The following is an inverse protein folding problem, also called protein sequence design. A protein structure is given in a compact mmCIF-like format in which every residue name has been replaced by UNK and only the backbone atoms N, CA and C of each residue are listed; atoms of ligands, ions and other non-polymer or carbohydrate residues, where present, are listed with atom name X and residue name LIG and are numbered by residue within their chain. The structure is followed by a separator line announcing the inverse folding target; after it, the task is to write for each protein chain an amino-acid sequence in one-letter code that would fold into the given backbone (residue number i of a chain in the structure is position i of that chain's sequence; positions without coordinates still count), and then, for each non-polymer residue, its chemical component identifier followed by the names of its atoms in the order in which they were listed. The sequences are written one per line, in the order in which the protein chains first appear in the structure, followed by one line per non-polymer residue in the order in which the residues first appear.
data_IF_195623537520
#
_entry.id   IF_195623537520
#
_cell.length_a   1.000
_cell.length_b   1.000
_cell.length_c   1.000
_cell.angle_alpha   90.00
_cell.angle_beta   90.00
_cell.angle_gamma   90.00
#
_symmetry.space_group_name_H-M   'P 1'
#
loop_
_entity.id
_entity.type
_entity.pdbx_description
1 polymer ?
#
# COMPACT_ATOMS: atom_id res chain seq x y z
N UNK A 1 -36.60 11.97 -33.98
CA UNK A 1 -36.68 12.77 -32.45
C UNK A 1 -36.13 11.54 -31.57
N UNK A 2 -35.15 12.19 -30.61
CA UNK A 2 -34.24 11.89 -29.83
C UNK A 2 -35.50 11.93 -28.96
N UNK A 3 -35.15 10.03 -28.30
CA UNK A 3 -36.17 9.88 -27.24
C UNK A 3 -35.94 10.23 -25.94
N UNK A 4 -36.58 11.41 -25.42
CA UNK A 4 -35.77 12.11 -23.68
C UNK A 4 -35.30 11.26 -22.74
N UNK A 5 -36.55 9.89 -22.90
CA UNK A 5 -36.68 9.21 -22.04
C UNK A 5 -35.82 7.97 -22.08
N UNK A 6 -35.65 7.73 -23.10
CA UNK A 6 -34.32 6.68 -22.94
C UNK A 6 -32.76 7.49 -23.10
N UNK A 7 -32.79 8.52 -23.33
CA UNK A 7 -31.62 9.66 -22.56
C UNK A 7 -31.14 9.72 -21.01
N UNK A 8 -32.76 9.87 -20.12
CA UNK A 8 -32.26 10.26 -18.83
C UNK A 8 -32.49 8.21 -18.62
N UNK A 9 -32.53 7.74 -18.98
CA UNK A 9 -32.81 5.67 -18.59
C UNK A 9 -31.07 6.15 -18.82
N UNK A 10 -30.14 5.99 -19.57
CA UNK A 10 -28.43 6.39 -20.22
C UNK A 10 -28.05 6.52 -19.26
N UNK A 11 -28.49 8.06 -18.71
CA UNK A 11 -27.69 9.08 -17.91
C UNK A 11 -27.64 8.29 -16.47
N UNK A 12 -28.66 7.92 -16.47
CA UNK A 12 -28.71 7.07 -14.79
C UNK A 12 -28.09 6.27 -14.74
N UNK A 13 -28.16 5.15 -15.48
CA UNK A 13 -27.33 3.80 -15.86
C UNK A 13 -25.61 4.05 -16.10
N UNK A 14 -25.56 5.26 -16.35
CA UNK A 14 -23.95 5.11 -16.79
C UNK A 14 -23.92 6.04 -15.12
N UNK A 15 -24.83 7.21 -14.53
CA UNK A 15 -24.31 7.32 -13.44
C UNK A 15 -23.99 6.34 -11.98
N UNK A 16 -24.84 5.41 -12.08
CA UNK A 16 -24.57 3.79 -11.25
C UNK A 16 -23.76 3.62 -11.46
N UNK A 17 -23.17 2.71 -12.82
CA UNK A 17 -21.94 2.36 -13.05
C UNK A 17 -20.62 3.30 -12.73
N UNK A 18 -21.03 4.17 -12.95
CA UNK A 18 -19.75 5.50 -12.09
C UNK A 18 -19.38 5.34 -11.32
N UNK A 19 -20.63 6.03 -10.05
CA UNK A 19 -20.46 5.85 -8.60
C UNK A 19 -20.15 4.23 -8.05
N UNK A 20 -20.72 3.15 -8.20
CA UNK A 20 -20.26 1.86 -7.90
C UNK A 20 -18.98 1.52 -8.18
N UNK A 21 -18.42 2.41 -9.94
CA UNK A 21 -17.38 1.71 -9.65
C UNK A 21 -16.04 2.31 -8.83
N UNK A 22 -16.34 4.01 -8.67
CA UNK A 22 -15.79 4.49 -7.75
C UNK A 22 -15.81 3.92 -6.51
N UNK A 23 -16.87 3.86 -5.97
CA UNK A 23 -17.22 3.20 -4.64
C UNK A 23 -16.56 1.85 -4.56
N UNK A 24 -16.40 1.07 -5.42
CA UNK A 24 -15.83 -0.32 -5.22
C UNK A 24 -14.34 -0.16 -5.05
N UNK A 25 -13.51 0.98 -6.27
CA UNK A 25 -12.12 1.39 -6.29
C UNK A 25 -11.46 2.02 -4.65
N UNK A 26 -12.42 2.92 -4.05
CA UNK A 26 -11.95 3.41 -2.65
C UNK A 26 -12.15 2.48 -1.62
N UNK A 27 -13.31 1.45 -1.39
CA UNK A 27 -13.62 0.40 -0.89
C UNK A 27 -12.95 -1.11 -0.99
N UNK A 28 -12.14 -1.10 -2.36
CA UNK A 28 -11.32 -2.08 -2.64
C UNK A 28 -10.30 -1.79 -1.79
N UNK A 29 -9.52 -0.23 -1.86
CA UNK A 29 -8.77 0.19 -1.86
C UNK A 29 -8.14 0.54 0.19
N UNK A 30 -9.45 0.29 0.51
CA UNK A 30 -9.30 0.76 2.13
C UNK A 30 -9.27 -0.81 2.96
N UNK A 31 -10.21 -1.73 2.33
CA UNK A 31 -10.26 -3.05 2.49
C UNK A 31 -8.69 -3.88 1.93
N UNK A 32 -8.19 -4.00 1.05
CA UNK A 32 -7.39 -4.73 0.49
C UNK A 32 -6.17 -4.33 1.46
N UNK A 33 -5.85 -2.79 1.24
CA UNK A 33 -5.20 -2.29 2.06
C UNK A 33 -4.25 -2.78 3.57
N UNK A 34 -5.87 -2.92 4.27
CA UNK A 34 -5.78 -3.85 5.72
C UNK A 34 -5.67 -4.86 5.87
N UNK A 35 -6.08 -5.98 5.40
CA UNK A 35 -5.64 -7.37 4.87
C UNK A 35 -4.57 -7.80 4.06
N UNK A 36 -4.22 -7.21 3.28
CA UNK A 36 -2.75 -7.40 2.40
C UNK A 36 -1.61 -6.80 2.68
N UNK A 37 -1.51 -5.58 3.36
CA UNK A 37 -0.88 -4.24 2.90
C UNK A 37 0.43 -4.43 3.43
N UNK A 38 0.25 -5.60 4.60
CA UNK A 38 1.04 -5.49 5.82
C UNK A 38 2.28 -6.82 5.14
N UNK A 39 1.73 -7.65 4.80
CA UNK A 39 2.77 -8.78 4.44
C UNK A 39 3.12 -8.61 3.24
N UNK A 40 2.31 -7.98 2.19
CA UNK A 40 2.94 -7.12 0.89
C UNK A 40 3.88 -6.55 1.17
N UNK A 41 4.26 -5.13 2.22
CA UNK A 41 5.34 -4.41 2.58
C UNK A 41 6.63 -5.14 2.96
N UNK A 42 6.19 -6.29 3.94
CA UNK A 42 6.95 -7.30 4.70
C UNK A 42 7.60 -7.92 3.60
N UNK A 43 6.73 -8.61 2.47
CA UNK A 43 7.53 -9.31 1.37
C UNK A 43 8.59 -8.29 0.96
N UNK A 44 8.16 -6.81 0.69
CA UNK A 44 9.40 -6.03 -0.07
C UNK A 44 10.30 -5.99 1.25
N UNK A 45 9.91 -5.30 1.69
CA UNK A 45 10.85 -5.56 3.41
C UNK A 45 11.79 -6.93 3.58
N UNK A 46 11.56 -7.68 3.13
CA UNK A 46 12.31 -9.00 3.23
C UNK A 46 13.15 -9.34 1.80
N UNK A 47 12.41 -9.02 0.86
CA UNK A 47 13.31 -9.03 -0.69
C UNK A 47 14.59 -7.81 -0.23
N UNK A 48 14.26 -6.80 0.02
CA UNK A 48 15.13 -5.67 0.08
C UNK A 48 16.20 -5.94 1.19
N UNK A 49 16.43 -6.58 2.12
CA UNK A 49 16.89 -6.99 3.09
C UNK A 49 17.92 -7.93 2.65
N UNK A 50 17.51 -8.60 1.94
CA UNK A 50 18.09 -9.90 1.02
C UNK A 50 18.96 -9.55 -0.04
N UNK A 51 18.36 -8.57 -0.26
CA UNK A 51 18.83 -8.57 -2.00
C UNK A 51 20.07 -7.04 -1.97
N UNK A 52 19.57 -6.33 -1.23
CA UNK A 52 20.42 -5.32 -0.89
C UNK A 52 21.65 -5.42 0.29
N UNK A 53 20.98 -5.45 1.39
CA UNK A 53 21.80 -5.70 2.80
C UNK A 53 22.17 -6.89 2.75
N UNK A 54 22.31 -7.87 2.09
CA UNK A 54 23.01 -9.44 2.38
C UNK A 54 22.63 -9.63 3.90
N UNK A 55 21.58 -9.30 4.12
CA UNK A 55 21.20 -9.62 5.68
C UNK A 55 20.25 -10.51 5.50
N UNK A 56 19.69 -11.41 6.73
CA UNK A 56 18.94 -12.07 6.73
C UNK A 56 18.06 -11.20 8.24
N UNK A 57 16.65 -11.34 8.00
CA UNK A 57 15.30 -10.70 9.00
C UNK A 57 14.88 -11.60 10.11
N UNK A 58 15.13 -11.22 11.03
CA UNK A 58 14.74 -12.15 12.11
C UNK A 58 13.29 -12.02 12.43
N UNK A 59 12.91 -10.77 12.54
CA UNK A 59 11.43 -9.99 12.70
C UNK A 59 11.02 -8.95 11.58
N UNK A 60 10.20 -8.43 11.44
CA UNK A 60 9.30 -7.40 10.93
C UNK A 60 8.28 -7.16 11.56
N UNK A 61 7.92 -5.99 11.11
CA UNK A 61 6.95 -5.37 11.40
C UNK A 61 6.14 -3.77 10.32
N UNK A 62 5.19 -4.21 9.81
CA UNK A 62 4.98 -2.98 8.41
C UNK A 62 3.74 -2.32 9.01
N UNK A 63 3.43 -0.97 8.80
CA UNK A 63 2.13 -0.68 8.67
C UNK A 63 1.40 -0.91 7.67
N UNK A 64 -0.04 -1.44 7.70
CA UNK A 64 -0.60 -2.15 6.56
C UNK A 64 -1.48 -1.01 5.60
N UNK A 65 -1.18 0.33 6.32
CA UNK A 65 -2.28 1.52 5.22
C UNK A 65 -0.88 2.70 5.41
N UNK A 66 -0.88 3.21 4.08
CA UNK A 66 0.03 4.18 3.92
C UNK A 66 -1.16 5.40 4.41
N UNK A 67 -0.75 6.20 5.58
CA UNK A 67 -1.44 7.05 5.94
C UNK A 67 -1.09 8.98 5.84
N UNK A 68 0.48 9.15 5.09
CA UNK A 68 0.69 10.14 4.62
C UNK A 68 0.27 10.44 3.07
N UNK A 69 0.08 9.41 2.32
CA UNK A 69 -0.37 9.10 0.84
C UNK A 69 0.63 9.22 -0.10
N UNK A 70 2.52 9.03 0.48
CA UNK A 70 3.39 9.09 -0.78
C UNK A 70 3.73 7.72 -1.15
N UNK A 71 2.72 6.43 -0.78
CA UNK A 71 2.93 5.10 -1.94
C UNK A 71 3.77 4.78 -0.67
N UNK A 72 4.11 4.66 0.36
CA UNK A 72 5.31 3.86 0.74
C UNK A 72 4.81 3.79 2.30
N UNK A 73 4.78 2.48 3.24
CA UNK A 73 4.35 2.20 4.79
C UNK A 73 5.97 2.15 5.15
N UNK A 74 5.86 2.67 6.71
CA UNK A 74 6.36 2.42 7.57
C UNK A 74 6.93 0.61 7.90
N UNK A 75 8.35 0.74 8.10
CA UNK A 75 8.50 -0.73 8.52
C UNK A 75 9.43 -1.10 9.44
N UNK A 76 9.81 -1.76 10.55
CA UNK A 76 10.80 -1.69 11.24
C UNK A 76 11.16 -3.28 11.41
N UNK A 77 12.24 -3.53 11.53
CA UNK A 77 13.11 -4.73 11.25
C UNK A 77 14.06 -4.73 12.29
N UNK A 78 14.45 -6.13 12.30
CA UNK A 78 15.82 -6.46 13.28
C UNK A 78 16.29 -7.68 12.21
N UNK A 79 17.80 -7.67 12.23
CA UNK A 79 18.56 -8.74 11.47
C UNK A 79 18.89 -9.71 12.42
N UNK A 80 19.44 -11.05 11.68
CA UNK A 80 19.62 -12.43 12.75
C UNK A 80 21.06 -11.74 13.25
N UNK A 81 22.05 -11.29 12.39
CA UNK A 81 22.85 -10.09 13.40
C UNK A 81 22.92 -9.21 14.28
N UNK A 82 21.68 -8.88 14.32
CA UNK A 82 21.45 -7.97 15.11
C UNK A 82 20.55 -7.64 15.41
N UNK A 83 19.48 -8.49 16.41
CA UNK A 83 17.99 -8.94 16.57
C UNK A 83 17.70 -7.56 17.79
N UNK A 84 18.42 -7.13 18.55
CA UNK A 84 18.03 -6.09 20.22
C UNK A 84 18.33 -4.63 19.06
N UNK A 85 18.92 -4.58 17.84
CA UNK A 85 18.60 -3.17 17.09
C UNK A 85 17.74 -3.08 16.03
N UNK A 86 16.55 -2.69 16.65
CA UNK A 86 15.35 -2.66 15.19
C UNK A 86 15.93 -1.39 14.25
N UNK A 87 15.32 -1.78 13.38
CA UNK A 87 16.05 -0.63 11.83
C UNK A 87 14.32 -0.14 11.37
N UNK A 88 14.40 0.90 10.93
CA UNK A 88 13.34 1.34 10.59
C UNK A 88 13.49 1.76 8.88
N UNK A 89 12.85 1.43 7.96
CA UNK A 89 12.97 1.60 6.38
C UNK A 89 11.03 1.65 5.74
N UNK A 90 11.44 2.16 4.81
CA UNK A 90 10.03 2.57 4.27
C UNK A 90 9.61 1.47 3.14
N UNK A 91 8.57 1.07 3.15
CA UNK A 91 8.49 -0.19 1.65
C UNK A 91 7.35 0.12 1.20
N UNK A 92 7.39 -0.24 -0.13
CA UNK A 92 5.98 -0.08 -1.21
C UNK A 92 4.89 -0.45 -0.61
N UNK A 93 3.54 0.89 -0.32
CA UNK A 93 2.31 0.51 -0.27
C UNK A 93 1.47 -0.63 -0.89
N UNK A 94 0.51 -1.47 -0.18
CA UNK A 94 -0.02 -2.40 -1.37
C UNK A 94 -1.38 -1.41 -1.96
N UNK A 95 -0.84 -2.18 -3.24
CA UNK A 95 -2.65 -1.60 -4.70
C UNK A 95 -1.39 -0.93 -5.42
N UNK A 96 -2.70 0.18 -6.02
CA UNK A 96 -1.74 1.24 -7.26
C UNK A 96 -0.60 1.79 -6.77
N UNK A 97 -0.55 2.51 -5.46
CA UNK A 97 0.72 3.08 -4.85
C UNK A 97 1.68 2.43 -5.16
N UNK A 98 1.84 0.92 -4.64
CA UNK A 98 3.02 0.39 -5.06
C UNK A 98 3.12 0.00 -6.31
N UNK A 99 2.12 -0.27 -7.09
CA UNK A 99 2.06 -0.41 -8.19
C UNK A 99 3.21 0.29 -9.15
N UNK A 100 3.61 1.98 -8.70
CA UNK A 100 3.82 2.53 -9.30
C UNK A 100 5.22 2.91 -8.44
N UNK A 101 5.38 2.60 -7.40
CA UNK A 101 6.19 2.69 -6.42
C UNK A 101 6.85 1.17 -5.90
N UNK A 102 8.28 1.06 -6.27
CA UNK A 102 9.31 -0.79 -5.63
C UNK A 102 9.66 -0.64 -5.14
N UNK A 103 10.00 -1.84 -4.64
CA UNK A 103 11.07 -1.36 -3.27
C UNK A 103 10.66 -1.02 -2.12
N UNK A 104 12.11 -0.90 -1.19
CA UNK A 104 11.88 -0.40 0.17
C UNK A 104 13.02 0.99 -0.32
N UNK A 105 12.71 1.89 0.54
CA UNK A 105 13.86 3.50 0.59
C UNK A 105 14.37 3.46 1.97
N UNK A 106 15.11 4.04 2.20
CA UNK A 106 15.85 4.70 3.78
C UNK A 106 14.65 5.54 4.30
N UNK A 107 14.41 4.96 5.32
CA UNK A 107 13.40 5.91 6.04
C UNK A 107 13.93 7.92 6.12
N UNK A 108 12.78 8.49 5.85
CA UNK A 108 13.69 9.80 5.60
C UNK A 108 13.26 10.65 7.44
N UNK A 109 14.49 11.57 7.39
CA UNK A 109 13.74 12.26 9.15
C UNK A 109 12.90 12.81 9.27
N UNK A 110 12.12 12.73 10.06
CA UNK A 110 10.71 12.94 10.55
C UNK A 110 9.44 12.61 9.92
N UNK A 111 9.29 11.24 9.68
CA UNK A 111 8.69 10.22 9.40
C UNK A 111 8.04 9.63 10.85
N UNK A 112 6.53 9.77 11.35
CA UNK A 112 5.67 9.17 12.39
C UNK A 112 5.84 7.53 12.49
N UNK A 113 6.90 7.31 13.79
CA UNK A 113 6.65 5.94 13.95
C UNK A 113 5.50 5.55 14.79
N UNK A 114 4.63 4.52 14.42
CA UNK A 114 3.50 4.37 15.73
C UNK A 114 4.05 3.62 16.66
#
# INVERSE_FOLDING_TARGET
MRNPKLFLILFFVTLLIVVSGAFLVTAGRTVGQSIFGRDFAEGQLKDYVAAVLKQEINGARCQAVDTDGNGYVSCDYTTTAQPNTPRSIECAAWGLDGFFNRGCKTRVPGFPSN
#
